data_IF_514848846612
#
_entry.id   IF_514848846612
#
_cell.length_a   1.000
_cell.length_b   1.000
_cell.length_c   1.000
_cell.angle_alpha   90.00
_cell.angle_beta   90.00
_cell.angle_gamma   90.00
#
_symmetry.space_group_name_H-M   'P 1'
#
loop_
_entity.id
_entity.type
_entity.pdbx_description
1 polymer ?
#
# COMPACT_ATOMS: atom_id res chain seq x y z
N UNK A 1 -11.33 -20.70 -2.49
CA UNK A 1 -10.63 -20.83 -1.18
C UNK A 1 -11.13 -21.84 -0.06
N UNK A 2 -10.32 -22.10 0.58
CA UNK A 2 -10.56 -22.56 1.94
C UNK A 2 -10.38 -21.91 2.96
N UNK A 3 -11.20 -22.20 3.98
CA UNK A 3 -10.83 -21.43 5.67
C UNK A 3 -9.19 -21.45 5.87
N UNK A 4 -8.35 -22.08 5.93
CA UNK A 4 -6.81 -22.21 6.10
C UNK A 4 -6.12 -21.02 5.10
N UNK A 5 -6.53 -20.81 3.78
CA UNK A 5 -6.12 -20.30 2.55
C UNK A 5 -6.46 -18.93 3.13
N UNK A 6 -7.42 -18.95 3.80
CA UNK A 6 -7.90 -17.47 4.19
C UNK A 6 -7.74 -16.64 5.55
N UNK A 7 -6.85 -17.87 6.33
CA UNK A 7 -6.73 -17.42 7.56
C UNK A 7 -4.74 -16.87 7.49
N UNK A 8 -4.03 -17.66 6.33
CA UNK A 8 -2.92 -17.58 6.31
C UNK A 8 -2.83 -15.57 5.30
N UNK A 9 -4.20 -15.66 4.07
CA UNK A 9 -4.14 -14.15 4.12
C UNK A 9 -4.20 -13.15 4.69
N UNK A 10 -5.13 -13.50 5.40
CA UNK A 10 -4.98 -12.37 6.69
C UNK A 10 -3.85 -12.50 7.57
N UNK A 11 -3.26 -13.49 7.87
CA UNK A 11 -1.71 -13.35 8.35
C UNK A 11 -1.08 -12.28 7.58
N UNK A 12 -0.86 -12.72 6.27
CA UNK A 12 -0.37 -12.28 5.16
C UNK A 12 -0.05 -10.91 5.33
N UNK A 13 -1.31 -10.58 5.19
CA UNK A 13 -1.88 -8.79 5.24
C UNK A 13 -1.48 -7.90 6.43
N UNK A 14 -1.53 -8.66 7.87
CA UNK A 14 -1.17 -8.04 9.15
C UNK A 14 0.19 -8.25 9.00
N UNK A 15 0.83 -9.13 8.85
CA UNK A 15 2.76 -8.62 8.54
C UNK A 15 3.28 -7.97 7.71
N UNK A 16 2.14 -7.50 6.49
CA UNK A 16 2.77 -6.36 5.24
C UNK A 16 2.95 -5.04 6.06
N UNK A 17 1.68 -5.11 7.22
CA UNK A 17 1.93 -3.73 7.41
C UNK A 17 2.15 -3.04 8.79
N UNK A 18 2.71 -4.70 9.73
CA UNK A 18 3.37 -3.95 10.52
C UNK A 18 4.92 -4.04 10.32
N UNK A 19 5.31 -4.70 8.69
CA UNK A 19 6.88 -4.67 8.76
C UNK A 19 7.12 -3.04 8.13
N UNK A 20 6.04 -2.25 7.66
CA UNK A 20 6.44 -0.83 7.25
C UNK A 20 6.54 0.13 8.57
N UNK A 21 5.93 -0.25 9.60
CA UNK A 21 6.16 0.29 10.57
C UNK A 21 7.79 0.05 11.46
N UNK A 22 7.83 -1.27 11.33
CA UNK A 22 9.54 -1.28 11.73
C UNK A 22 10.38 -0.82 10.75
N UNK A 23 10.50 -0.78 9.09
CA UNK A 23 11.33 0.21 8.50
C UNK A 23 11.34 1.84 8.87
N UNK A 24 10.09 1.77 9.09
CA UNK A 24 9.87 3.31 9.78
C UNK A 24 10.48 3.85 10.77
N UNK A 25 10.45 2.90 11.93
CA UNK A 25 11.23 2.79 13.09
C UNK A 25 12.67 3.10 13.20
N UNK A 26 13.32 2.76 12.11
CA UNK A 26 14.36 2.53 11.89
C UNK A 26 15.06 3.80 11.01
N UNK A 27 14.00 4.15 10.16
CA UNK A 27 14.64 6.01 9.46
C UNK A 27 14.08 7.05 10.41
N UNK A 28 12.71 6.61 10.78
CA UNK A 28 12.43 7.88 11.38
C UNK A 28 11.49 7.58 12.80
N UNK A 29 12.05 7.18 13.68
CA UNK A 29 11.59 6.84 14.86
C UNK A 29 10.33 8.06 15.03
N UNK A 30 10.98 8.92 15.29
CA UNK A 30 10.01 10.30 15.76
C UNK A 30 8.41 9.84 15.30
N UNK A 31 8.63 10.06 13.71
CA UNK A 31 7.32 9.92 13.09
C UNK A 31 6.51 8.51 13.22
N UNK A 32 7.38 7.56 13.86
CA UNK A 32 6.78 6.03 13.50
C UNK A 32 5.91 5.92 14.68
N UNK A 33 6.59 6.64 15.68
CA UNK A 33 5.61 6.52 17.31
C UNK A 33 4.50 7.05 17.60
N UNK A 34 4.04 7.88 16.62
CA UNK A 34 2.79 8.62 16.52
C UNK A 34 2.30 7.74 15.32
N UNK A 35 2.65 6.76 14.38
CA UNK A 35 1.74 6.33 13.69
C UNK A 35 1.24 5.15 13.88
N UNK A 36 -0.15 4.66 13.20
CA UNK A 36 -0.69 2.98 12.95
C UNK A 36 -1.01 3.10 11.71
N UNK A 37 -0.35 1.82 11.21
CA UNK A 37 -0.66 1.42 9.91
C UNK A 37 -2.38 0.49 10.71
N UNK A 38 -3.11 0.46 9.50
CA UNK A 38 -4.41 -0.79 9.85
C UNK A 38 -5.14 -0.97 8.63
N UNK A 39 -5.97 -1.52 8.55
CA UNK A 39 -6.84 -1.82 7.84
C UNK A 39 -7.70 -0.43 7.15
N UNK A 40 -8.42 -0.39 6.10
CA UNK A 40 -9.66 0.48 6.16
C UNK A 40 -11.16 -0.10 6.81
N UNK A 41 -11.32 0.20 7.89
CA UNK A 41 -12.83 0.41 8.67
C UNK A 41 -13.34 1.19 8.26
N UNK A 42 -14.49 1.15 8.84
CA UNK A 42 -15.58 2.34 8.77
C UNK A 42 -15.15 3.92 9.59
N UNK A 43 -14.22 3.29 10.14
CA UNK A 43 -13.59 4.75 10.70
C UNK A 43 -12.54 5.64 9.84
N UNK A 44 -11.54 5.05 9.39
CA UNK A 44 -11.17 5.23 7.92
C UNK A 44 -12.11 5.88 6.92
N UNK A 45 -13.21 5.08 6.62
CA UNK A 45 -13.62 6.04 5.75
C UNK A 45 -14.95 7.12 5.97
N UNK A 46 -15.33 7.50 7.17
CA UNK A 46 -15.76 8.54 7.95
C UNK A 46 -14.54 9.58 8.13
N UNK A 47 -13.27 9.37 8.36
CA UNK A 47 -12.26 10.37 8.63
C UNK A 47 -12.45 10.58 7.08
N UNK A 48 -12.14 9.85 6.18
CA UNK A 48 -11.80 10.14 4.72
C UNK A 48 -12.93 11.44 4.21
N UNK A 49 -14.07 11.31 4.92
CA UNK A 49 -15.26 12.13 3.82
C UNK A 49 -15.02 13.68 4.93
N UNK A 50 -13.92 14.16 5.35
CA UNK A 50 -13.46 15.58 5.59
C UNK A 50 -12.27 15.93 4.78
N UNK A 51 -12.24 14.90 3.87
CA UNK A 51 -10.82 14.96 2.60
C UNK A 51 -11.62 16.39 1.60
N UNK A 52 -11.89 17.38 1.90
CA UNK A 52 -12.76 18.70 0.65
C UNK A 52 -11.00 19.22 -0.29
N UNK A 53 -12.17 19.29 -1.40
CA UNK A 53 -12.43 18.26 -2.77
C UNK A 53 -11.44 17.50 -2.98
N UNK A 54 -11.54 16.75 -2.94
CA UNK A 54 -10.52 15.70 -3.77
C UNK A 54 -10.94 16.19 -5.30
N UNK A 55 -9.65 16.15 -6.25
CA UNK A 55 -10.51 16.09 -7.97
C UNK A 55 -10.44 14.81 -8.13
N UNK A 56 -10.68 13.99 -7.58
CA UNK A 56 -10.83 12.41 -7.82
C UNK A 56 -11.57 11.64 -6.80
N UNK A 57 -12.78 11.28 -7.36
CA UNK A 57 -13.39 10.09 -6.62
C UNK A 57 -12.81 9.27 -6.61
N UNK A 58 -11.98 8.38 -5.54
CA UNK A 58 -11.28 6.90 -5.32
C UNK A 58 -12.67 6.24 -5.12
N UNK A 59 -13.73 6.66 -4.75
CA UNK A 59 -14.87 5.59 -4.60
C UNK A 59 -14.83 4.71 -3.07
N UNK A 60 -13.76 5.26 -2.29
CA UNK A 60 -13.38 4.74 -0.90
C UNK A 60 -14.84 3.87 0.28
N UNK A 61 -15.64 4.68 0.09
CA UNK A 61 -16.65 4.09 0.51
C UNK A 61 -17.53 2.89 -0.14
N UNK A 62 -16.81 2.69 -1.27
CA UNK A 62 -17.30 1.26 -1.65
C UNK A 62 -16.26 0.06 -1.56
N UNK A 63 -14.95 0.44 -1.28
CA UNK A 63 -14.25 -0.55 -0.35
C UNK A 63 -14.42 -1.76 0.25
N UNK A 64 -15.38 -0.89 1.24
CA UNK A 64 -16.12 -1.81 2.86
C UNK A 64 -16.99 -2.93 2.17
N UNK A 65 -18.06 -2.73 1.29
CA UNK A 65 -18.83 -3.67 0.46
C UNK A 65 -17.97 -5.02 -0.46
N UNK A 66 -16.16 -4.21 -0.85
CA UNK A 66 -15.74 -5.13 -1.67
C UNK A 66 -14.72 -5.89 -0.79
N UNK A 67 -14.48 -5.69 0.05
CA UNK A 67 -12.98 -5.94 0.84
C UNK A 67 -13.83 -7.21 1.34
N UNK A 68 -15.00 -7.84 1.92
CA UNK A 68 -15.28 -8.88 2.83
C UNK A 68 -16.18 -10.05 1.50
N UNK A 69 -15.91 -9.49 0.54
CA UNK A 69 -16.10 -10.37 -0.36
C UNK A 69 -14.98 -11.41 -1.22
N UNK A 70 -15.22 -13.25 -1.51
CA UNK A 70 -14.27 -13.54 -1.84
C UNK A 70 -13.31 -13.74 -2.71
N UNK A 71 -14.06 -12.70 -3.70
CA UNK A 71 -12.95 -12.43 -5.17
C UNK A 71 -11.94 -11.18 -4.81
N UNK A 72 -11.98 -10.89 -3.17
CA UNK A 72 -11.18 -9.76 -3.04
C UNK A 72 -10.39 -10.38 -1.49
N UNK A 73 -10.53 -11.43 -1.41
CA UNK A 73 -9.51 -11.77 -0.34
C UNK A 73 -8.45 -12.00 -0.64
N UNK A 74 -7.63 -11.48 -1.64
CA UNK A 74 -6.25 -11.52 -1.55
C UNK A 74 -5.76 -9.75 -1.94
N UNK A 75 -6.75 -9.34 -1.46
CA UNK A 75 -6.58 -7.55 -2.06
C UNK A 75 -5.89 -7.39 -0.35
N UNK A 76 -5.38 -6.29 -0.30
CA UNK A 76 -4.87 -5.18 0.60
C UNK A 76 -5.14 -3.93 0.72
N UNK A 77 -5.71 -3.97 1.94
CA UNK A 77 -6.11 -2.55 2.12
C UNK A 77 -5.30 -2.35 3.50
N UNK A 78 -4.95 -0.75 3.19
CA UNK A 78 -4.25 -0.25 3.80
C UNK A 78 -4.62 1.30 4.49
N UNK A 79 -4.97 1.37 6.13
CA UNK A 79 -5.04 3.09 6.71
C UNK A 79 -4.01 3.76 7.25
N UNK A 80 -3.73 4.49 6.96
CA UNK A 80 -2.57 4.96 7.44
C UNK A 80 -2.78 6.19 8.81
N UNK A 81 -2.64 6.50 9.68
CA UNK A 81 -2.74 7.38 10.85
C UNK A 81 -1.85 7.87 11.27
N UNK A 82 -1.82 9.15 11.72
CA UNK A 82 -0.83 9.89 12.89
C UNK A 82 -1.48 11.25 13.47
N UNK A 83 -1.52 10.78 15.18
CA UNK A 83 -1.85 11.40 16.04
C UNK A 83 -3.46 11.20 15.92
N UNK A 84 -3.96 10.24 15.46
CA UNK A 84 -5.63 9.83 15.17
C UNK A 84 -6.08 10.77 14.37
N UNK A 85 -5.25 11.22 13.56
CA UNK A 85 -5.87 11.85 12.17
C UNK A 85 -5.40 10.84 10.76
N UNK A 86 -6.48 10.62 9.78
CA UNK A 86 -6.06 9.87 8.70
C UNK A 86 -5.36 10.28 7.83
N UNK A 87 -3.73 10.00 7.44
CA UNK A 87 -3.09 10.63 6.81
C UNK A 87 -2.96 9.61 5.32
N UNK A 88 -3.49 8.32 5.01
CA UNK A 88 -3.56 7.87 3.88
C UNK A 88 -4.15 6.59 3.60
N UNK A 89 -4.59 6.07 2.26
CA UNK A 89 -5.21 5.11 2.19
C UNK A 89 -4.35 4.66 1.10
N UNK A 90 -4.72 3.13 0.97
CA UNK A 90 -4.32 2.27 0.53
C UNK A 90 -5.20 1.14 -0.57
N UNK A 91 -5.53 0.72 -1.19
CA UNK A 91 -6.01 -0.63 -1.99
C UNK A 91 -5.18 -1.10 -2.88
N UNK A 92 -4.82 -2.37 -2.79
CA UNK A 92 -4.14 -2.80 -3.59
C UNK A 92 -4.63 -4.38 -3.83
N UNK A 93 -4.72 -4.85 -5.11
CA UNK A 93 -5.46 -6.30 -5.69
C UNK A 93 -4.67 -7.21 -6.67
N UNK A 94 -4.34 -8.45 -6.09
CA UNK A 94 -3.87 -9.26 -7.65
C UNK A 94 -4.67 -9.16 -8.97
N UNK A 95 -6.00 -9.25 -8.65
CA UNK A 95 -6.70 -9.41 -9.37
C UNK A 95 -7.19 -10.72 -10.33
N UNK A 96 -6.54 -11.65 -9.46
CA UNK A 96 -6.28 -13.43 -10.18
C UNK A 96 -5.25 -13.19 -10.73
N UNK A 97 -4.32 -12.30 -10.95
CA UNK A 97 -2.93 -12.67 -10.97
C UNK A 97 -1.85 -13.48 -10.52
N UNK A 98 -0.98 -14.24 -10.75
CA UNK A 98 -0.09 -15.10 -10.71
C UNK A 98 1.21 -14.19 -10.30
N UNK A 99 1.30 -13.26 -11.49
CA UNK A 99 2.26 -12.44 -11.34
C UNK A 99 2.64 -10.76 -10.97
N UNK A 100 1.83 -10.27 -10.69
CA UNK A 100 1.54 -9.35 -10.35
C UNK A 100 0.39 -8.80 -9.02
N UNK A 101 0.66 -7.67 -8.50
CA UNK A 101 -0.14 -6.62 -7.87
C UNK A 101 -0.32 -5.57 -8.05
N UNK A 102 -1.74 -5.02 -8.50
CA UNK A 102 -1.50 -3.96 -8.75
C UNK A 102 -2.09 -2.71 -7.52
N UNK A 103 -1.38 -1.45 -7.67
CA UNK A 103 -1.90 -0.58 -6.69
C UNK A 103 -2.99 0.00 -7.54
N UNK A 104 -4.20 -0.04 -7.13
CA UNK A 104 -5.27 0.39 -7.68
C UNK A 104 -6.00 2.19 -7.07
N UNK A 105 -5.90 2.58 -5.81
CA UNK A 105 -6.12 3.37 -5.38
C UNK A 105 -5.06 3.71 -4.29
N UNK A 106 -4.33 4.77 -3.86
CA UNK A 106 -3.63 5.78 -3.35
C UNK A 106 -3.78 7.24 -3.22
N UNK A 107 -4.02 7.50 -2.05
CA UNK A 107 -4.60 8.55 -1.18
C UNK A 107 -3.87 9.14 -0.37
N UNK A 108 -3.42 10.18 -0.41
CA UNK A 108 -2.71 11.08 1.13
C UNK A 108 -4.27 12.03 1.84
N UNK A 109 -3.86 12.55 2.54
CA UNK A 109 -4.74 13.28 3.03
C UNK A 109 -3.97 14.59 2.49
N UNK A 110 -4.95 15.68 1.80
CA UNK A 110 -4.72 16.66 0.45
C UNK A 110 -4.12 17.68 1.96
N UNK A 111 -3.86 17.86 3.56
CA UNK A 111 -3.59 18.16 3.95
C UNK A 111 -1.82 18.91 4.37
N UNK A 112 -1.26 19.60 3.75
CA UNK A 112 0.57 20.10 3.12
C UNK A 112 1.06 20.04 4.80
N UNK A 113 0.01 20.59 5.74
CA UNK A 113 0.65 20.85 7.33
C UNK A 113 1.18 19.38 7.79
N UNK A 114 1.04 18.17 7.44
CA UNK A 114 0.71 16.89 8.17
C UNK A 114 2.59 16.56 7.74
N UNK A 115 2.52 15.99 8.73
CA UNK A 115 4.23 15.86 9.17
C UNK A 115 4.77 14.02 8.21
N UNK A 116 3.33 13.60 7.92
CA UNK A 116 3.50 12.43 6.83
C UNK A 116 2.94 13.06 5.71
N UNK A 117 3.55 14.14 5.26
CA UNK A 117 3.70 14.43 3.72
C UNK A 117 4.74 14.32 3.45
N UNK A 118 4.75 13.10 1.87
CA UNK A 118 6.04 12.82 1.57
C UNK A 118 5.83 11.58 1.96
N UNK A 119 5.39 10.70 2.69
CA UNK A 119 5.66 9.56 3.39
C UNK A 119 4.62 8.64 3.02
N UNK A 120 3.51 8.72 2.89
CA UNK A 120 1.95 7.96 2.59
C UNK A 120 2.66 7.18 1.32
N UNK A 121 2.69 7.91 0.19
CA UNK A 121 2.93 6.88 -1.22
C UNK A 121 4.09 5.51 -0.75
N UNK A 122 5.28 5.76 -0.20
CA UNK A 122 6.32 5.16 0.05
C UNK A 122 5.61 4.16 1.33
N UNK A 123 5.06 4.69 2.26
CA UNK A 123 4.72 3.33 3.32
C UNK A 123 3.87 2.84 3.02
N UNK A 124 3.20 2.99 2.28
CA UNK A 124 1.77 1.93 1.53
C UNK A 124 2.56 1.03 0.33
N UNK A 125 3.35 1.53 -0.69
CA UNK A 125 4.18 0.57 -1.77
C UNK A 125 4.92 -0.04 -0.61
N UNK A 126 5.84 0.31 0.37
CA UNK A 126 6.37 -0.94 1.10
C UNK A 126 5.41 -2.23 1.66
N UNK A 127 4.56 -1.51 2.19
CA UNK A 127 3.37 -2.77 2.33
C UNK A 127 3.46 -3.25 1.64
N UNK A 128 2.83 -3.12 0.47
CA UNK A 128 2.09 -3.53 -0.81
C UNK A 128 3.57 -4.32 -1.38
N UNK A 129 5.01 -3.92 -1.49
CA UNK A 129 6.12 -4.88 -1.93
C UNK A 129 5.98 -6.10 -0.84
N UNK A 130 6.14 -5.85 0.24
CA UNK A 130 6.31 -7.16 1.41
C UNK A 130 4.63 -7.97 0.76
N UNK A 131 3.56 -8.08 0.98
CA UNK A 131 2.42 -8.74 0.58
C UNK A 131 2.93 -9.40 -0.68
N UNK A 132 3.05 -8.22 -2.18
CA UNK A 132 3.39 -9.23 -2.62
C UNK A 132 4.47 -10.44 -2.68
N UNK A 133 5.74 -9.74 -2.06
CA UNK A 133 6.82 -11.24 -2.32
C UNK A 133 6.21 -12.11 -1.34
N UNK A 134 5.19 -11.94 -0.17
CA UNK A 134 5.13 -12.73 0.67
C UNK A 134 3.76 -13.99 -0.14
N UNK A 135 3.32 -13.45 -0.96
CA UNK A 135 2.41 -14.16 -1.93
C UNK A 135 3.12 -14.74 -3.42
N UNK A 136 4.51 -14.88 -3.04
CA UNK A 136 5.04 -14.73 -4.18
C UNK A 136 5.02 -14.10 -5.74
N UNK A 137 4.45 -13.29 -5.94
CA UNK A 137 4.77 -12.09 -7.02
C UNK A 137 5.82 -11.10 -7.39
N UNK A 138 5.95 -11.38 -8.73
CA UNK A 138 7.12 -10.54 -9.41
C UNK A 138 7.00 -9.06 -9.35
N UNK A 139 5.60 -8.76 -9.66
CA UNK A 139 5.60 -7.52 -9.97
C UNK A 139 4.61 -6.73 -8.99
N UNK A 140 4.98 -5.69 -8.34
CA UNK A 140 3.90 -4.50 -8.29
C UNK A 140 4.06 -3.44 -9.28
N UNK A 141 2.19 -2.86 -9.43
CA UNK A 141 1.99 -2.32 -10.50
C UNK A 141 1.17 -1.21 -10.12
N UNK A 142 1.58 -0.30 -10.62
CA UNK A 142 0.50 1.43 -10.25
C UNK A 142 -0.46 1.62 -11.40
N UNK A 143 -1.86 0.94 -11.08
CA UNK A 143 -2.80 1.77 -11.64
C UNK A 143 -3.28 2.71 -12.41
N UNK A 144 -2.77 3.39 -14.08
CA UNK A 144 -3.53 4.65 -14.10
C UNK A 144 -2.91 5.86 -13.09
N UNK A 145 -1.40 5.71 -12.93
CA UNK A 145 -1.47 7.17 -12.20
C UNK A 145 -1.50 8.33 -13.24
N UNK A 146 -1.66 9.32 -11.87
CA UNK A 146 -1.85 10.93 -12.03
C UNK A 146 -0.43 11.50 -12.91
N UNK A 147 -0.76 11.50 -13.63
CA UNK A 147 0.78 12.29 -14.40
C UNK A 147 1.56 12.87 -13.86
N UNK A 148 0.97 13.73 -12.73
CA UNK A 148 1.91 14.64 -11.54
C UNK A 148 2.57 13.47 -10.16
N UNK A 149 1.94 12.26 -9.88
CA UNK A 149 2.28 11.79 -9.05
C UNK A 149 3.78 9.93 -10.14
N UNK A 150 3.61 10.26 -11.10
CA UNK A 150 4.48 9.34 -12.15
C UNK A 150 6.04 9.47 -11.84
N UNK A 151 6.49 10.62 -11.54
CA UNK A 151 7.71 11.32 -11.31
C UNK A 151 7.95 10.42 -9.90
N UNK A 152 7.16 10.78 -8.92
CA UNK A 152 7.60 10.24 -7.30
C UNK A 152 7.38 8.64 -7.49
N UNK A 153 6.94 8.12 -8.26
CA UNK A 153 7.13 6.74 -8.73
C UNK A 153 8.42 6.10 -8.76
N UNK A 154 8.79 6.53 -10.16
CA UNK A 154 10.27 6.51 -10.72
C UNK A 154 10.81 7.26 -9.62
N UNK A 155 11.37 7.78 -9.18
CA UNK A 155 11.97 8.11 -7.78
C UNK A 155 12.29 7.20 -6.71
N UNK A 156 10.86 6.03 -6.67
CA UNK A 156 10.66 4.74 -5.75
C UNK A 156 11.29 3.81 -6.56
N UNK A 157 11.74 3.80 -7.42
CA UNK A 157 12.17 2.80 -8.21
C UNK A 157 11.41 2.11 -9.39
N UNK A 158 10.39 2.49 -9.42
CA UNK A 158 8.88 1.73 -10.28
C UNK A 158 9.88 2.48 -12.12
N UNK A 159 9.25 1.69 -12.96
CA UNK A 159 9.84 1.68 -14.56
C UNK A 159 8.76 1.75 -15.25
N UNK A 160 9.05 2.03 -16.38
CA UNK A 160 7.85 1.53 -17.37
C UNK A 160 8.01 0.37 -17.99
N UNK A 161 7.52 -0.90 -17.82
CA UNK A 161 7.44 -2.24 -18.33
C UNK A 161 7.09 -2.77 -19.38
N UNK A 162 7.34 -3.00 -20.63
CA UNK A 162 6.18 -2.97 -21.53
C UNK A 162 5.32 -4.43 -21.31
N UNK A 163 3.92 -4.26 -21.50
CA UNK A 163 3.00 -5.87 -21.90
C UNK A 163 2.79 -5.63 -19.99
N UNK A 164 3.64 -4.58 -18.70
CA UNK A 164 3.15 -4.60 -17.52
C UNK A 164 2.56 -3.59 -16.84
N UNK A 165 3.34 -2.34 -17.11
CA UNK A 165 3.11 -0.78 -16.84
C UNK A 165 4.05 -0.19 -16.07
N UNK A 166 3.62 0.72 -15.68
CA UNK A 166 4.24 1.77 -14.48
C UNK A 166 4.73 0.10 -13.34
N UNK A 167 5.84 -0.04 -13.10
CA UNK A 167 5.78 -1.34 -12.43
C UNK A 167 6.86 -1.51 -11.40
N UNK A 168 7.23 -2.10 -10.52
CA UNK A 168 8.47 -2.36 -9.68
C UNK A 168 8.55 -4.02 -9.76
N UNK A 169 10.27 -4.17 -9.77
CA UNK A 169 10.08 -5.63 -10.24
C UNK A 169 10.88 -6.26 -8.70
N UNK A 170 10.08 -7.16 -7.70
CA UNK A 170 10.41 -8.23 -6.68
C UNK A 170 12.05 -8.77 -6.97
N UNK A 171 12.31 -9.16 -7.63
CA UNK A 171 13.37 -9.63 -8.27
C UNK A 171 14.82 -9.48 -8.45
N UNK A 172 14.44 -7.74 -8.02
CA UNK A 172 16.19 -6.77 -8.15
C UNK A 172 15.95 -6.74 -6.59
N UNK A 173 15.10 -6.52 -5.76
CA UNK A 173 15.43 -5.97 -4.41
C UNK A 173 15.32 -6.38 -3.30
N UNK A 174 15.18 -7.80 -3.24
CA UNK A 174 15.05 -9.10 -2.29
C UNK A 174 16.19 -9.84 -2.19
N UNK A 175 17.27 -9.00 -2.51
CA UNK A 175 18.75 -9.85 -1.78
C UNK A 175 18.18 -9.91 -0.24
N UNK A 176 17.94 -10.60 0.73
CA UNK A 176 17.66 -10.58 1.91
C UNK A 176 19.02 -9.99 2.31
N UNK A 177 19.01 -9.27 3.96
CA UNK A 177 20.36 -8.43 4.38
C UNK A 177 21.18 -8.94 4.67
N UNK A 178 21.76 -10.77 3.65
CA UNK A 178 22.85 -10.95 3.13
C UNK A 178 23.09 -10.91 2.03
N UNK A 179 23.75 -9.87 1.42
CA UNK A 179 24.47 -9.34 0.67
C UNK A 179 25.55 -8.08 1.00
N UNK A 180 26.50 -8.52 2.00
CA UNK A 180 27.82 -8.09 1.66
C UNK A 180 28.28 -8.83 0.42
N UNK A 181 29.64 -7.95 -0.03
CA UNK A 181 30.34 -8.38 -1.36
C UNK A 181 30.38 -6.96 -2.25
N UNK A 182 31.31 -6.31 -2.63
CA UNK A 182 32.59 -6.23 -1.96
C UNK A 182 33.08 -4.90 -1.70
#
# INVERSE_FOLDING_TARGET
>A
MDGQQLAELIGLKHAARDQVAVELGHTNNALCQRLRIGEIDEGAITAHESWHPAPHDFGWGRVLKWKGRLAHASALDIAVWHDNQLAGMCWASPQGSKQKIMVLYLQRNPDASLATRGYIAPLCLSAVRYYAWMLGLRWVVVRDPLPEARQAYQLDGFTQVKGIGLAYDLSRDYAGPDHKDY
#
